data_IF_728995596336
#
_entry.id   IF_728995596336
#
_cell.length_a   1.000
_cell.length_b   1.000
_cell.length_c   1.000
_cell.angle_alpha   90.00
_cell.angle_beta   90.00
_cell.angle_gamma   90.00
#
_symmetry.space_group_name_H-M   'P 1'
#
loop_
_entity.id
_entity.type
_entity.pdbx_description
1 polymer ?
#
# COMPACT_ATOMS: atom_id res chain seq x y z
N UNK A 1 -3.68 9.46 30.61
CA UNK A 1 -2.44 9.26 31.80
C UNK A 1 -1.78 10.55 31.71
N UNK A 2 -1.01 10.78 32.86
CA UNK A 2 0.02 11.65 33.16
C UNK A 2 0.80 10.97 32.56
N UNK A 3 1.67 12.56 31.82
CA UNK A 3 3.21 12.13 31.52
C UNK A 3 4.30 11.51 32.58
N UNK A 4 5.38 10.31 32.29
CA UNK A 4 6.14 9.64 32.92
C UNK A 4 7.59 10.52 32.56
N UNK A 5 7.53 11.33 31.96
CA UNK A 5 8.71 12.20 31.72
C UNK A 5 8.25 13.34 31.60
N UNK A 6 9.08 14.58 31.04
CA UNK A 6 9.16 15.92 30.16
C UNK A 6 9.14 15.63 29.07
N UNK A 7 9.27 14.63 28.26
CA UNK A 7 9.08 14.75 26.57
C UNK A 7 7.43 14.16 26.88
N UNK A 8 7.07 13.90 27.50
CA UNK A 8 5.39 13.15 27.23
C UNK A 8 4.95 12.12 27.18
N UNK A 9 5.92 11.40 27.51
CA UNK A 9 6.11 9.49 27.56
C UNK A 9 4.80 9.35 28.42
N UNK A 10 4.43 7.94 27.62
CA UNK A 10 3.26 7.37 28.89
C UNK A 10 3.37 5.57 29.31
N UNK A 11 3.51 5.35 30.78
CA UNK A 11 3.53 4.09 30.86
C UNK A 11 2.80 2.87 30.19
N UNK A 12 1.62 3.23 29.56
CA UNK A 12 0.73 2.06 29.23
C UNK A 12 1.65 1.52 27.54
N UNK A 13 2.92 2.29 27.21
CA UNK A 13 3.20 1.75 25.69
C UNK A 13 4.70 0.96 26.52
N UNK A 14 4.83 1.32 27.37
CA UNK A 14 6.33 0.79 28.03
C UNK A 14 5.46 -0.84 28.53
N UNK A 15 4.63 -0.96 29.32
CA UNK A 15 3.97 -1.99 30.07
C UNK A 15 3.47 -2.76 28.93
N UNK A 16 3.17 -2.61 27.97
CA UNK A 16 2.47 -3.23 26.26
C UNK A 16 3.55 -4.02 26.15
N UNK A 17 4.74 -3.89 25.87
CA UNK A 17 6.10 -3.96 24.93
C UNK A 17 6.85 -5.12 26.32
N UNK A 18 6.53 -4.95 27.23
CA UNK A 18 7.08 -5.59 28.59
C UNK A 18 6.07 -7.00 28.51
N UNK A 19 4.73 -7.01 28.43
CA UNK A 19 3.81 -8.09 28.18
C UNK A 19 4.43 -9.08 27.18
N UNK A 20 4.58 -8.07 25.79
CA UNK A 20 4.76 -9.05 24.75
C UNK A 20 5.88 -9.68 25.14
N UNK A 21 7.29 -9.14 25.85
CA UNK A 21 8.49 -10.07 25.77
C UNK A 21 8.30 -11.14 26.48
N UNK A 22 7.03 -11.04 27.41
CA UNK A 22 6.88 -12.14 29.08
C UNK A 22 6.18 -12.86 28.18
N UNK A 23 5.04 -12.86 27.30
CA UNK A 23 4.57 -13.92 26.45
C UNK A 23 5.41 -14.34 25.48
N UNK A 24 6.25 -13.49 24.66
CA UNK A 24 7.27 -14.87 23.54
C UNK A 24 7.98 -15.33 24.63
N UNK A 25 8.82 -14.60 25.68
CA UNK A 25 9.52 -15.92 26.58
C UNK A 25 9.02 -16.94 26.85
N UNK A 26 7.19 -16.89 26.83
CA UNK A 26 6.21 -18.27 27.76
C UNK A 26 6.44 -19.23 26.05
N UNK A 27 5.81 -18.74 24.93
CA UNK A 27 6.03 -19.19 23.56
C UNK A 27 7.03 -19.55 23.47
N UNK A 28 8.51 -19.40 23.35
CA UNK A 28 9.70 -19.82 23.08
C UNK A 28 9.94 -21.16 24.08
N UNK A 29 9.82 -21.30 25.13
CA UNK A 29 9.76 -22.43 25.73
C UNK A 29 9.61 -23.74 24.88
N UNK A 30 8.31 -23.56 24.37
CA UNK A 30 7.85 -24.74 23.64
C UNK A 30 7.82 -24.79 21.86
N UNK A 31 8.40 -23.62 21.69
CA UNK A 31 8.61 -23.15 20.25
C UNK A 31 9.20 -22.29 20.00
N UNK A 32 10.80 -22.66 19.84
CA UNK A 32 12.21 -21.37 19.75
C UNK A 32 12.00 -21.18 18.70
N UNK A 33 11.58 -21.62 17.53
CA UNK A 33 11.55 -20.49 16.66
C UNK A 33 10.58 -19.38 16.12
N UNK A 34 9.52 -19.65 16.87
CA UNK A 34 8.39 -18.36 16.48
C UNK A 34 9.30 -17.16 16.35
N UNK A 35 8.62 -16.29 15.54
CA UNK A 35 8.68 -14.58 15.54
C UNK A 35 7.57 -14.28 15.77
N UNK A 36 7.83 -12.59 16.25
CA UNK A 36 6.89 -11.74 16.33
C UNK A 36 6.68 -10.47 15.56
N UNK A 37 6.25 -10.12 15.02
CA UNK A 37 5.84 -9.53 13.95
C UNK A 37 4.84 -8.59 14.56
N UNK A 38 5.55 -7.42 14.83
CA UNK A 38 4.21 -6.35 16.06
C UNK A 38 4.33 -5.02 15.48
N UNK A 39 3.00 -4.53 15.31
CA UNK A 39 2.49 -3.41 14.66
C UNK A 39 3.04 -1.78 15.53
N UNK A 40 3.82 -1.27 14.78
CA UNK A 40 4.24 0.50 15.69
C UNK A 40 3.39 1.33 15.21
N UNK A 41 3.53 2.77 15.40
CA UNK A 41 3.31 3.80 15.09
C UNK A 41 1.74 4.40 15.45
N UNK A 42 1.22 3.63 16.00
CA UNK A 42 -0.61 4.14 16.15
C UNK A 42 -0.22 4.97 17.26
N UNK A 43 -1.41 6.11 17.24
CA UNK A 43 -1.52 7.56 18.25
C UNK A 43 -1.31 7.29 19.62
N UNK A 44 -1.13 6.28 20.15
CA UNK A 44 -1.24 5.92 21.53
C UNK A 44 0.29 5.86 22.23
N UNK A 45 0.89 5.57 20.98
CA UNK A 45 2.42 4.93 21.11
C UNK A 45 3.61 6.22 19.88
N UNK A 46 2.74 6.55 19.33
CA UNK A 46 3.76 7.46 18.10
C UNK A 46 4.21 8.05 18.53
N UNK A 47 4.55 9.19 19.33
CA UNK A 47 5.10 10.62 20.15
C UNK A 47 5.81 10.26 21.52
N UNK A 48 5.50 8.68 21.82
CA UNK A 48 5.86 8.13 22.69
C UNK A 48 7.92 8.09 22.82
N UNK A 49 9.03 8.24 23.36
CA UNK A 49 10.31 7.97 22.88
C UNK A 49 10.20 7.14 23.75
N UNK A 50 9.76 7.04 25.31
CA UNK A 50 10.45 5.61 25.99
C UNK A 50 9.40 4.48 25.36
N UNK A 51 8.19 4.49 24.73
CA UNK A 51 7.98 3.46 24.13
C UNK A 51 9.11 2.64 23.13
N UNK A 52 9.63 3.97 22.27
CA UNK A 52 10.92 3.56 21.17
C UNK A 52 12.45 2.96 21.85
N UNK A 53 12.39 3.83 22.70
CA UNK A 53 13.40 3.32 23.72
C UNK A 53 13.55 2.21 24.27
N UNK A 54 11.82 1.36 24.75
CA UNK A 54 12.01 -0.08 25.31
C UNK A 54 11.90 -0.95 23.99
N UNK A 55 11.95 -0.62 22.43
CA UNK A 55 11.98 -1.74 21.08
C UNK A 55 13.65 -1.52 21.26
N UNK A 56 14.59 -0.45 20.93
CA UNK A 56 15.65 -0.66 21.09
C UNK A 56 16.70 -1.60 22.29
N UNK A 57 15.86 -2.10 23.18
CA UNK A 57 16.58 -2.32 24.16
C UNK A 57 15.89 -4.34 23.82
N UNK A 58 14.76 -4.41 22.97
CA UNK A 58 14.54 -5.38 22.78
C UNK A 58 14.93 -6.12 21.32
N UNK A 59 16.24 -6.01 21.53
CA UNK A 59 17.29 -6.87 20.10
C UNK A 59 17.02 -7.92 20.04
N UNK A 60 16.25 -8.87 20.53
CA UNK A 60 15.99 -10.14 19.73
C UNK A 60 15.48 -10.14 18.44
N UNK A 61 16.28 -11.07 17.75
CA UNK A 61 16.23 -10.67 16.76
C UNK A 61 14.98 -11.97 15.92
N UNK A 62 14.14 -12.00 16.90
CA UNK A 62 12.86 -12.89 16.49
C UNK A 62 11.45 -11.64 16.71
N UNK A 63 11.96 -10.75 17.18
CA UNK A 63 10.46 -9.32 17.11
C UNK A 63 11.37 -8.41 15.68
N UNK A 64 10.28 -8.53 14.94
CA UNK A 64 10.09 -7.87 14.02
C UNK A 64 9.00 -6.59 14.19
N UNK A 65 9.38 -5.37 13.53
CA UNK A 65 8.56 -4.03 14.08
C UNK A 65 8.09 -3.67 12.69
N UNK A 66 6.60 -3.61 12.66
CA UNK A 66 6.24 -3.09 11.19
C UNK A 66 5.54 -1.38 11.49
N UNK A 67 6.05 -0.40 11.23
CA UNK A 67 5.98 0.64 10.96
C UNK A 67 3.78 1.23 9.59
N UNK A 68 3.30 1.35 10.94
CA UNK A 68 1.99 1.34 10.17
C UNK A 68 1.34 2.79 9.92
N UNK A 69 2.29 4.20 10.24
CA UNK A 69 1.39 4.95 10.19
C UNK A 69 2.32 6.43 9.87
N UNK A 70 3.04 6.14 8.96
CA UNK A 70 3.51 7.28 8.22
C UNK A 70 4.66 7.62 8.83
N UNK A 71 5.22 7.10 9.76
CA UNK A 71 6.79 7.67 10.11
C UNK A 71 8.11 7.08 9.69
N UNK A 72 8.81 8.27 9.00
CA UNK A 72 9.89 7.98 8.67
C UNK A 72 10.80 7.80 10.15
N UNK A 73 10.62 8.61 10.76
CA UNK A 73 11.68 8.66 11.98
C UNK A 73 10.86 8.46 13.30
N UNK A 74 11.39 8.54 14.57
CA UNK A 74 10.70 7.76 15.68
C UNK A 74 11.12 8.91 16.95
N UNK A 75 10.20 9.06 18.07
CA UNK A 75 11.57 9.98 19.08
C UNK A 75 11.64 9.42 19.16
N UNK A 76 13.00 9.98 19.58
CA UNK A 76 14.16 9.52 20.31
C UNK A 76 14.51 10.13 21.53
N UNK A 77 15.87 10.07 22.14
CA UNK A 77 16.06 10.55 23.69
C UNK A 77 16.23 12.47 23.36
N UNK A 78 15.90 13.43 24.31
CA UNK A 78 16.44 14.66 24.06
C UNK A 78 15.10 15.14 22.70
N UNK A 79 14.19 14.62 22.68
CA UNK A 79 13.11 15.09 21.38
C UNK A 79 13.55 15.00 20.37
N UNK A 80 14.61 14.56 19.75
CA UNK A 80 14.92 14.52 18.68
C UNK A 80 14.20 12.98 17.47
N UNK A 81 13.61 13.60 16.84
CA UNK A 81 13.29 12.15 16.01
C UNK A 81 14.92 11.61 15.36
N UNK A 82 14.89 9.88 15.23
CA UNK A 82 15.60 9.54 14.99
C UNK A 82 15.76 8.04 13.78
N UNK A 83 16.22 7.73 12.96
CA UNK A 83 15.78 6.66 12.13
C UNK A 83 15.14 5.52 12.75
N UNK A 84 15.12 4.63 11.90
CA UNK A 84 13.97 3.34 12.37
C UNK A 84 15.32 2.61 12.87
N UNK A 85 16.46 2.30 12.05
CA UNK A 85 17.83 1.94 12.51
C UNK A 85 18.34 2.13 13.91
N UNK A 86 18.15 3.21 14.48
CA UNK A 86 18.26 3.48 15.72
C UNK A 86 18.02 2.58 16.89
N UNK A 87 16.54 2.20 16.42
CA UNK A 87 15.70 1.70 17.60
C UNK A 87 15.90 -0.14 17.48
N UNK A 88 15.33 -0.56 15.91
CA UNK A 88 15.71 -1.62 15.84
C UNK A 88 16.45 -2.05 14.38
N UNK A 89 17.07 -2.91 14.05
CA UNK A 89 17.01 -3.45 12.69
C UNK A 89 16.28 -4.25 11.63
N UNK A 90 15.33 -4.59 12.92
CA UNK A 90 13.97 -5.61 12.32
C UNK A 90 12.99 -4.53 11.71
N UNK A 91 12.98 -3.23 12.20
CA UNK A 91 11.81 -1.74 11.72
C UNK A 91 11.56 -2.38 10.04
N UNK A 92 10.03 -3.43 9.74
CA UNK A 92 9.76 -2.92 8.41
C UNK A 92 8.67 -2.15 8.19
N UNK A 93 8.32 -1.28 6.70
CA UNK A 93 7.12 0.01 6.57
C UNK A 93 6.17 -1.24 6.08
N UNK A 94 5.27 -0.79 6.62
CA UNK A 94 3.45 -1.12 5.77
C UNK A 94 2.83 0.13 5.30
N UNK A 95 2.33 -0.41 4.07
CA UNK A 95 1.54 0.55 3.04
C UNK A 95 0.53 0.12 2.65
N UNK A 96 -0.71 0.48 2.69
CA UNK A 96 -2.09 0.25 1.58
C UNK A 96 -1.70 1.09 0.10
N UNK A 97 -1.27 0.29 -0.49
CA UNK A 97 -1.23 1.20 -2.17
C UNK A 97 -2.14 1.10 -2.51
N UNK A 98 -3.27 0.36 -2.26
CA UNK A 98 -4.46 0.10 -3.52
C UNK A 98 -5.49 1.84 -2.83
N UNK A 99 -4.98 2.42 -1.82
CA UNK A 99 -5.70 3.76 -1.84
C UNK A 99 -4.87 4.89 -1.83
N UNK A 100 -3.26 4.72 -2.71
CA UNK A 100 -2.61 5.51 -2.91
C UNK A 100 -2.22 6.32 -4.26
N UNK A 101 -1.97 6.90 -4.96
CA UNK A 101 -1.39 6.94 -6.20
C UNK A 101 -0.52 5.83 -6.10
N UNK A 102 -0.21 5.17 -7.47
CA UNK A 102 1.02 4.38 -7.67
C UNK A 102 2.50 4.71 -7.75
N UNK A 103 2.33 6.28 -7.82
CA UNK A 103 3.61 6.77 -8.03
C UNK A 103 4.41 6.93 -6.78
N UNK A 104 3.23 7.19 -5.65
CA UNK A 104 3.84 7.04 -4.20
C UNK A 104 4.15 6.00 -3.94
N UNK A 105 3.84 4.48 -4.73
CA UNK A 105 4.77 3.26 -4.13
C UNK A 105 5.91 3.09 -4.89
N UNK A 106 6.18 3.46 -6.19
CA UNK A 106 7.75 3.73 -6.73
C UNK A 106 8.45 4.74 -5.33
N UNK A 107 7.61 5.94 -5.12
CA UNK A 107 8.68 6.99 -4.65
C UNK A 107 9.05 6.09 -3.33
N UNK A 108 8.04 5.49 -2.31
CA UNK A 108 8.34 4.71 -1.01
C UNK A 108 9.32 3.83 -1.34
N UNK A 109 9.11 3.28 -2.36
CA UNK A 109 10.31 2.03 -2.49
C UNK A 109 11.69 2.70 -2.61
N UNK A 110 11.91 3.28 -3.60
CA UNK A 110 13.64 4.23 -3.43
C UNK A 110 13.25 4.68 -2.02
N UNK A 111 13.15 5.35 -1.47
CA UNK A 111 13.06 5.92 0.18
C UNK A 111 13.20 4.25 1.28
N UNK A 112 12.74 3.44 1.18
CA UNK A 112 12.91 3.04 2.09
C UNK A 112 14.30 2.44 2.09
N UNK A 113 14.49 1.89 0.47
CA UNK A 113 16.23 1.26 0.26
C UNK A 113 17.36 1.98 0.66
N UNK A 114 16.70 3.38 1.35
CA UNK A 114 18.05 4.18 1.70
C UNK A 114 17.75 4.29 3.15
N UNK A 115 16.80 4.79 3.72
CA UNK A 115 16.24 4.99 4.69
C UNK A 115 16.44 4.04 5.69
N UNK A 116 17.41 2.96 5.82
CA UNK A 116 17.82 1.88 6.55
C UNK A 116 16.12 0.87 7.55
N UNK A 117 15.48 1.10 6.64
CA UNK A 117 14.23 -0.17 6.85
C UNK A 117 14.64 -1.59 6.51
N UNK A 118 14.33 -2.16 7.48
CA UNK A 118 14.64 -3.86 7.14
C UNK A 118 13.66 -4.79 5.99
N UNK A 119 12.63 -3.79 5.79
CA UNK A 119 11.63 -4.27 4.65
C UNK A 119 10.34 -3.98 4.13
N UNK A 120 9.90 -3.77 3.55
CA UNK A 120 9.04 -3.36 2.95
C UNK A 120 7.78 -4.65 2.68
N UNK A 121 6.59 -4.00 3.97
CA UNK A 121 5.52 -4.83 3.60
C UNK A 121 3.96 -3.99 2.97
N UNK A 122 3.64 -4.69 1.64
CA UNK A 122 2.09 -4.03 1.65
C UNK A 122 0.95 -5.19 1.47
N UNK A 123 -0.57 -4.46 1.52
CA UNK A 123 -1.44 -5.48 2.08
C UNK A 123 -2.78 -5.17 0.44
N UNK A 124 -3.16 -5.78 0.10
CA UNK A 124 -4.36 -5.92 -0.75
C UNK A 124 -5.57 -5.92 0.15
N UNK A 125 -6.49 -5.45 0.84
CA UNK A 125 -7.64 -5.77 1.80
C UNK A 125 -9.08 -5.56 1.26
N UNK A 126 -9.63 -5.35 0.35
CA UNK A 126 -10.59 -5.05 -0.22
C UNK A 126 -11.57 -5.84 0.66
N UNK A 127 -12.80 -5.36 1.54
CA UNK A 127 -13.65 -5.74 2.59
C UNK A 127 -13.58 -6.18 3.62
N UNK A 128 -12.13 -6.21 3.88
CA UNK A 128 -11.71 -6.87 5.09
C UNK A 128 -12.06 -6.45 6.59
N UNK A 129 -12.66 -5.32 6.46
CA UNK A 129 -13.06 -4.43 8.15
C UNK A 129 -13.81 -3.06 7.62
N UNK A 130 -14.10 -2.61 8.79
CA UNK A 130 -15.16 -1.52 8.61
C UNK A 130 -14.20 0.05 8.04
N UNK A 131 -13.19 -0.04 7.88
CA UNK A 131 -12.01 0.71 7.36
C UNK A 131 -11.81 0.59 5.98
N UNK A 132 -12.34 -0.68 5.06
CA UNK A 132 -11.98 -0.39 4.01
C UNK A 132 -11.87 -0.17 3.19
N UNK A 133 -10.71 0.56 2.12
CA UNK A 133 -10.85 1.96 1.60
C UNK A 133 -12.24 1.56 0.48
N UNK A 134 -12.26 0.15 -0.01
CA UNK A 134 -13.09 -0.32 -0.98
C UNK A 134 -14.24 -1.31 -0.44
N UNK A 135 -15.62 -0.32 0.21
CA UNK A 135 -16.35 -0.65 0.52
C UNK A 135 -18.08 -1.50 0.05
N UNK A 136 -18.15 -1.39 -1.27
CA UNK A 136 -18.68 -2.02 -1.85
C UNK A 136 -18.44 -2.87 -2.72
N UNK A 137 -18.40 -4.17 -2.81
CA UNK A 137 -18.90 -5.44 -3.52
C UNK A 137 -20.18 -5.50 -3.99
N UNK A 138 -20.20 -6.16 -5.47
CA UNK A 138 -18.94 -6.17 -6.42
C UNK A 138 -17.88 -4.59 -6.79
N UNK A 139 -17.23 -4.37 -6.80
CA UNK A 139 -16.47 -3.00 -7.15
C UNK A 139 -15.47 -3.85 -7.80
N UNK A 140 -14.66 -3.31 -8.95
CA UNK A 140 -13.60 -4.10 -9.72
C UNK A 140 -12.38 -3.75 -9.17
N UNK A 141 -11.98 -4.57 -8.03
CA UNK A 141 -10.62 -4.25 -6.88
C UNK A 141 -10.60 -6.46 -7.07
N UNK A 142 -10.84 -6.94 -7.47
CA UNK A 142 -10.20 -8.19 -8.01
C UNK A 142 -9.40 -8.69 -8.90
N UNK A 143 -9.31 -7.73 -10.01
CA UNK A 143 -8.38 -8.33 -10.95
C UNK A 143 -7.56 -6.77 -11.42
N UNK A 144 -8.07 -5.71 -11.63
CA UNK A 144 -6.94 -4.76 -12.52
C UNK A 144 -6.26 -4.18 -11.45
N UNK A 145 -7.03 -3.30 -10.06
CA UNK A 145 -6.18 -2.92 -9.07
C UNK A 145 -5.14 -3.69 -8.08
N UNK A 146 -5.93 -4.62 -8.44
CA UNK A 146 -4.68 -6.03 -7.89
C UNK A 146 -3.89 -6.28 -8.79
N UNK A 147 -3.60 -7.07 -9.20
CA UNK A 147 -3.13 -7.70 -10.67
C UNK A 147 -1.66 -6.47 -10.79
N UNK A 148 -2.15 -5.33 -11.02
CA UNK A 148 -1.35 -3.67 -11.33
C UNK A 148 -0.45 -3.28 -10.10
N UNK A 149 -1.61 -2.80 -9.51
CA UNK A 149 -0.54 -2.83 -8.08
C UNK A 149 0.01 -3.62 -7.01
N UNK A 150 0.05 -5.14 -7.16
CA UNK A 150 1.05 -6.30 -6.78
C UNK A 150 1.89 -6.20 -7.92
N UNK A 151 2.10 -5.90 -9.21
CA UNK A 151 2.77 -6.30 -10.35
C UNK A 151 4.04 -4.57 -9.84
N UNK A 152 3.70 -3.67 -10.18
CA UNK A 152 3.97 -2.40 -8.95
C UNK A 152 4.76 -2.14 -8.08
N UNK A 153 4.53 -3.02 -7.14
CA UNK A 153 5.15 -3.26 -6.08
C UNK A 153 6.34 -4.42 -5.79
N UNK A 154 6.29 -5.58 -6.52
CA UNK A 154 7.09 -6.63 -7.10
C UNK A 154 8.52 -5.98 -7.87
N UNK A 155 7.98 -4.92 -8.99
CA UNK A 155 8.80 -4.20 -9.70
C UNK A 155 9.93 -3.00 -8.68
N UNK A 156 9.16 -2.58 -8.25
CA UNK A 156 9.85 -1.64 -7.37
C UNK A 156 10.73 -1.70 -5.82
N UNK A 157 10.18 -3.32 -5.57
CA UNK A 157 11.38 -3.79 -4.30
C UNK A 157 12.23 -4.18 -4.74
N UNK A 158 12.07 -5.34 -6.52
CA UNK A 158 13.53 -5.65 -6.68
C UNK A 158 14.22 -4.47 -7.14
N UNK A 159 13.59 -3.86 -7.93
CA UNK A 159 14.57 -2.28 -8.16
C UNK A 159 14.48 -1.19 -8.26
N UNK A 160 14.60 -0.77 -6.58
CA UNK A 160 14.63 1.00 -6.13
C UNK A 160 14.94 1.99 -6.52
N UNK A 161 15.32 1.87 -7.55
CA UNK A 161 15.97 2.84 -8.42
C UNK A 161 14.81 3.25 -9.42
N UNK A 162 13.99 2.79 -9.77
CA UNK A 162 13.25 2.76 -11.16
C UNK A 162 12.32 4.26 -10.93
N UNK A 163 12.41 4.59 -12.12
CA UNK A 163 11.76 6.10 -12.38
C UNK A 163 10.22 5.31 -12.55
N UNK A 164 9.36 6.59 -12.66
CA UNK A 164 7.99 6.14 -13.35
C UNK A 164 7.34 5.85 -14.76
N UNK A 165 8.01 6.56 -15.77
CA UNK A 165 8.60 6.21 -16.96
C UNK A 165 9.54 4.70 -17.12
N UNK A 166 10.31 4.05 -16.06
CA UNK A 166 10.71 2.89 -16.85
C UNK A 166 9.70 1.71 -15.79
N UNK A 167 9.06 2.37 -15.09
CA UNK A 167 8.04 1.21 -14.43
C UNK A 167 6.57 1.36 -15.76
N UNK A 168 6.56 2.00 -16.31
CA UNK A 168 5.42 2.44 -17.31
C UNK A 168 6.03 1.22 -18.49
N UNK A 169 7.23 1.20 -18.82
CA UNK A 169 7.64 0.73 -19.71
C UNK A 169 7.76 -1.22 -19.13
N UNK A 170 7.97 -1.29 -18.07
CA UNK A 170 7.80 -2.81 -17.37
C UNK A 170 6.18 -3.50 -17.66
N UNK A 171 5.82 -2.09 -17.23
CA UNK A 171 4.13 -2.48 -16.91
C UNK A 171 3.35 -2.76 -18.81
N UNK A 172 3.86 -2.25 -19.55
CA UNK A 172 4.12 -2.38 -21.35
C UNK A 172 4.16 -3.92 -21.27
N UNK A 173 5.80 -4.27 -20.89
CA UNK A 173 6.32 -5.53 -21.42
C UNK A 173 5.56 -6.17 -20.62
N UNK A 174 5.14 -6.16 -19.11
CA UNK A 174 3.95 -7.37 -18.87
C UNK A 174 3.04 -7.52 -19.24
N UNK A 175 2.17 -6.62 -19.37
CA UNK A 175 0.83 -6.91 -20.26
C UNK A 175 0.45 -6.88 -21.35
N UNK A 176 1.50 -6.08 -22.34
CA UNK A 176 1.31 -5.93 -24.09
C UNK A 176 2.06 -6.91 -24.58
N UNK A 177 1.50 -7.05 -25.70
CA UNK A 177 2.67 -7.27 -26.98
C UNK A 177 3.68 -6.12 -27.18
N UNK A 178 4.63 -6.96 -28.02
CA UNK A 178 6.19 -5.82 -28.14
C UNK A 178 5.18 -4.81 -29.58
N UNK A 179 4.02 -5.27 -30.24
CA UNK A 179 3.39 -4.51 -31.37
C UNK A 179 2.58 -3.50 -30.62
N UNK A 180 2.29 -3.77 -29.38
CA UNK A 180 1.27 -3.07 -29.16
C UNK A 180 1.16 -1.37 -28.61
N UNK A 181 0.43 -0.43 -29.16
CA UNK A 181 0.92 1.14 -28.72
C UNK A 181 1.36 1.55 -27.29
N UNK A 182 2.24 2.00 -27.44
CA UNK A 182 2.68 2.20 -26.06
C UNK A 182 2.04 2.91 -25.04
N UNK A 183 1.10 3.74 -25.57
CA UNK A 183 0.16 4.73 -24.19
C UNK A 183 -0.51 3.68 -23.63
N UNK A 184 -0.81 2.41 -24.29
CA UNK A 184 -1.70 1.71 -23.56
C UNK A 184 -1.40 1.40 -22.17
N UNK A 185 -0.38 1.28 -21.93
CA UNK A 185 0.41 1.09 -20.53
C UNK A 185 -0.21 2.21 -19.46
N UNK A 186 -0.02 3.63 -20.28
CA UNK A 186 -0.29 4.69 -19.44
C UNK A 186 -1.79 4.44 -19.22
N UNK A 187 -2.41 4.29 -20.20
CA UNK A 187 -4.31 4.25 -19.80
C UNK A 187 -4.32 3.14 -19.09
N UNK A 188 -3.76 1.93 -19.18
CA UNK A 188 -3.69 0.93 -18.05
C UNK A 188 -3.75 1.57 -16.34
N UNK A 189 -2.48 1.85 -16.64
CA UNK A 189 -2.21 2.71 -15.03
C UNK A 189 -2.97 3.76 -14.68
N UNK A 190 -3.52 4.66 -15.72
CA UNK A 190 -4.93 5.66 -15.45
C UNK A 190 -6.05 5.10 -15.21
N UNK A 191 -6.07 3.83 -15.83
CA UNK A 191 -7.55 3.42 -15.34
C UNK A 191 -7.72 3.03 -13.99
N UNK A 192 -6.37 2.15 -13.30
CA UNK A 192 -6.43 2.15 -11.90
C UNK A 192 -6.47 3.22 -10.82
N UNK A 193 -5.94 4.37 -11.47
CA UNK A 193 -6.03 5.69 -10.76
C UNK A 193 -7.70 5.97 -10.68
N UNK A 194 -8.17 5.87 -11.91
CA UNK A 194 -9.80 6.21 -11.60
C UNK A 194 -10.36 5.38 -10.83
N UNK A 195 -10.34 3.87 -10.68
CA UNK A 195 -10.93 3.14 -9.98
C UNK A 195 -10.73 3.58 -8.54
N UNK A 196 -9.15 3.93 -8.56
CA UNK A 196 -8.92 4.42 -6.73
C UNK A 196 -10.16 5.09 -6.50
N UNK A 197 -9.88 6.48 -7.23
CA UNK A 197 -10.44 7.72 -7.46
C UNK A 197 -11.83 7.35 -6.92
N UNK A 198 -12.97 6.53 -7.95
CA UNK A 198 -14.33 6.64 -7.90
C UNK A 198 -14.57 5.52 -6.56
N UNK A 199 -13.71 4.69 -6.14
CA UNK A 199 -13.74 4.23 -5.01
C UNK A 199 -14.30 4.88 -3.41
N UNK A 200 -14.16 6.28 -3.67
CA UNK A 200 -14.71 7.56 -2.79
C UNK A 200 -15.60 8.06 -3.03
N UNK A 201 -15.30 8.33 -4.54
CA UNK A 201 -16.29 9.54 -5.27
C UNK A 201 -17.77 8.96 -5.08
N UNK A 202 -19.19 10.00 -5.05
CA UNK A 202 -19.69 10.15 -4.42
C UNK A 202 -20.72 9.71 -6.03
N UNK A 203 -20.12 10.67 -7.13
CA UNK A 203 -21.06 11.24 -8.54
C UNK A 203 -19.18 10.72 -9.11
N UNK A 204 -19.91 10.11 -11.26
CA UNK A 204 -18.88 10.34 -11.92
C UNK A 204 -18.54 12.11 -12.86
N UNK A 205 -17.72 12.78 -12.04
CA UNK A 205 -17.26 14.05 -12.51
C UNK A 205 -17.04 13.91 -14.12
N UNK A 206 -17.16 15.05 -15.06
CA UNK A 206 -17.11 14.97 -16.18
C UNK A 206 -15.55 14.90 -16.36
N UNK A 207 -14.70 14.92 -15.53
CA UNK A 207 -13.33 14.84 -16.82
C UNK A 207 -12.66 13.42 -15.98
N UNK A 208 -13.40 12.37 -15.12
CA UNK A 208 -13.53 10.85 -14.71
C UNK A 208 -14.19 10.47 -15.91
N UNK A 209 -15.15 10.56 -16.48
CA UNK A 209 -16.08 10.26 -17.91
C UNK A 209 -14.91 10.19 -18.93
N UNK A 210 -14.56 11.34 -18.91
CA UNK A 210 -14.03 12.02 -20.27
C UNK A 210 -12.90 10.85 -20.38
N UNK A 211 -12.19 11.10 -19.11
CA UNK A 211 -11.15 9.97 -19.21
C UNK A 211 -11.11 8.53 -19.39
N UNK A 212 -12.33 7.86 -18.51
CA UNK A 212 -12.81 6.64 -18.84
C UNK A 212 -12.86 6.34 -20.43
N UNK A 213 -13.69 7.06 -21.22
CA UNK A 213 -14.56 7.67 -22.65
C UNK A 213 -12.94 7.26 -23.56
N UNK A 214 -12.17 7.93 -23.30
CA UNK A 214 -10.63 8.39 -24.01
C UNK A 214 -9.89 6.50 -24.10
N UNK A 215 -10.34 6.55 -23.02
CA UNK A 215 -8.95 5.04 -22.66
C UNK A 215 -10.31 3.48 -23.14
N UNK A 216 -11.37 3.77 -23.19
CA UNK A 216 -12.29 3.04 -24.06
C UNK A 216 -12.46 3.17 -25.10
N UNK A 217 -11.81 4.07 -26.22
CA UNK A 217 -11.86 4.51 -27.98
C UNK A 217 -10.32 4.08 -27.95
N UNK A 218 -9.54 4.04 -27.34
CA UNK A 218 -7.38 3.43 -26.98
C UNK A 218 -7.63 1.85 -27.31
N UNK A 219 -8.76 1.53 -26.27
CA UNK A 219 -8.85 0.09 -26.72
C UNK A 219 -9.44 -0.49 -27.40
N UNK A 220 -10.78 0.12 -27.76
CA UNK A 220 -11.33 -0.95 -28.94
C UNK A 220 -10.78 -0.17 -30.15
N UNK A 221 -9.36 0.75 -30.70
CA UNK A 221 -8.77 1.23 -31.45
C UNK A 221 -7.72 0.02 -31.86
N UNK A 222 -7.08 -0.25 -30.24
CA UNK A 222 -5.92 -1.34 -30.36
C UNK A 222 -6.54 -2.78 -30.67
N UNK A 223 -7.36 -3.41 -30.10
CA UNK A 223 -8.49 -4.84 -30.12
C UNK A 223 -8.39 -5.30 -31.72
N UNK A 224 -8.46 -4.33 -32.97
CA UNK A 224 -8.34 -4.30 -34.34
C UNK A 224 -7.10 -5.79 -34.64
N UNK A 225 -6.16 -5.19 -34.45
CA UNK A 225 -4.36 -5.68 -34.35
C UNK A 225 -3.94 -6.49 -33.39
N UNK A 226 -4.28 -6.43 -32.57
CA UNK A 226 -3.81 -6.89 -31.32
C UNK A 226 -3.62 -8.11 -31.31
N UNK A 227 -2.29 -8.45 -30.58
CA UNK A 227 -1.87 -10.23 -30.57
C UNK A 227 -2.54 -10.54 -29.72
N UNK A 228 -2.52 -12.32 -29.04
CA UNK A 228 -3.47 -12.63 -28.15
C UNK A 228 -2.78 -12.16 -26.65
N UNK A 229 -1.64 -11.90 -26.39
CA UNK A 229 -1.40 -11.45 -24.87
C UNK A 229 -2.11 -9.76 -25.18
N UNK A 230 -1.78 -8.92 -25.74
CA UNK A 230 -2.48 -7.56 -25.86
C UNK A 230 -4.37 -7.64 -26.19
N UNK A 231 -4.71 -8.93 -26.52
CA UNK A 231 -6.08 -8.98 -25.96
C UNK A 231 -6.46 -9.30 -24.81
N UNK A 232 -5.84 -9.93 -24.20
CA UNK A 232 -5.88 -10.20 -22.84
C UNK A 232 -6.10 -9.06 -21.61
N UNK A 233 -4.77 -8.16 -21.85
CA UNK A 233 -5.01 -6.81 -21.26
C UNK A 233 -5.88 -6.05 -22.07
N UNK A 234 -6.39 -5.91 -23.30
CA UNK A 234 -7.67 -5.07 -23.38
C UNK A 234 -8.84 -5.56 -22.93
N UNK A 235 -9.18 -6.84 -23.08
CA UNK A 235 -10.08 -7.56 -22.08
C UNK A 235 -10.28 -7.27 -20.43
N UNK A 236 -9.64 -7.04 -20.34
CA UNK A 236 -9.14 -6.71 -18.69
C UNK A 236 -9.38 -5.36 -18.35
N UNK A 237 -8.86 -4.37 -19.23
CA UNK A 237 -9.31 -3.36 -19.20
C UNK A 237 -10.97 -3.00 -19.89
N UNK A 238 -11.37 -3.43 -20.43
CA UNK A 238 -13.01 -3.22 -20.92
C UNK A 238 -13.57 -3.50 -19.69
N UNK A 239 -13.58 -4.57 -19.01
CA UNK A 239 -14.22 -5.62 -17.98
C UNK A 239 -14.32 -4.05 -16.59
N UNK A 240 -13.22 -3.54 -16.35
CA UNK A 240 -12.93 -2.63 -15.45
C UNK A 240 -13.22 -1.35 -16.18
N UNK A 241 -13.24 -1.01 -16.89
CA UNK A 241 -13.93 0.23 -17.35
C UNK A 241 -15.83 0.02 -17.24
N UNK A 242 -16.36 -1.10 -17.40
CA UNK A 242 -17.55 -1.23 -17.24
C UNK A 242 -17.72 -1.34 -16.20
N UNK A 243 -17.22 -2.59 -14.86
CA UNK A 243 -17.43 -2.36 -13.52
C UNK A 243 -17.47 -1.51 -13.28
N UNK A 244 -16.66 -0.09 -13.42
CA UNK A 244 -16.45 1.06 -13.32
C UNK A 244 -17.41 1.99 -13.20
N UNK A 245 -18.32 2.05 -14.58
CA UNK A 245 -19.40 2.64 -14.51
C UNK A 245 -20.54 2.66 -14.50
N UNK A 246 -21.09 0.61 -14.00
CA UNK A 246 -21.83 -0.10 -13.56
C UNK A 246 -21.72 0.44 -12.07
N UNK A 247 -21.08 0.66 -11.08
CA UNK A 247 -20.69 1.04 -9.70
C UNK A 247 -21.54 2.88 -9.45
N UNK A 248 -21.16 2.90 -10.54
CA UNK A 248 -21.39 4.94 -10.13
C UNK A 248 -23.28 4.82 -11.03
N UNK A 249 -23.60 3.78 -11.90
CA UNK A 249 -25.47 4.14 -12.16
C UNK A 249 -25.81 3.17 -10.96
N UNK A 250 -25.03 2.63 -10.12
CA UNK A 250 -25.72 1.64 -9.14
C UNK A 250 -26.10 2.88 -7.77
N UNK A 251 -24.76 3.49 -7.68
CA UNK A 251 -24.91 5.02 -6.32
C UNK A 251 -26.07 5.46 -6.80
N UNK A 252 -26.36 6.30 -8.53
CA UNK A 252 -27.14 7.12 -8.78
C UNK A 252 -28.49 6.73 -8.44
N UNK A 253 -28.79 5.40 -8.69
CA UNK A 253 -30.24 4.57 -8.10
C UNK A 253 -30.33 4.85 -6.49
N UNK A 254 -29.57 4.37 -5.73
CA UNK A 254 -29.38 4.51 -4.06
C UNK A 254 -29.73 5.70 -4.01
N UNK A 255 -29.20 7.18 -4.37
CA UNK A 255 -29.05 8.44 -4.18
C UNK A 255 -30.74 8.94 -4.77
N UNK A 256 -31.42 8.02 -4.99
CA UNK A 256 -32.57 8.58 -5.49
C UNK A 256 -33.95 7.63 -4.92
N UNK A 257 -33.87 6.99 -4.12
CA UNK A 257 -34.42 6.29 -3.21
C UNK A 257 -34.43 6.96 -1.60
#
# INVERSE_FOLDING_TARGET
AKPVDDLGSKQFGQAQLTLIMEIMHAIWRDHPHARLAYTIGYAEHKQDPAYYKVIRHMSDPRFEWMEARDSWEFPGPGGENLPASYFSRQVMRWRQHYTRPLENLIKDANRIATSGFYGYITSFEPGFSTGSYYKSIPYPTDILPYVLTGFVFREATWEPTLTVNQMHQRVHDRFFGREAPRDLAEDFWSLREIIRKAASSKEMTADLREALTRIEQHVEKARTSADPKTLDALALMTRAINDTQDHFRAKKQRNNQ
#
